data_IF_937838430892
#
_entry.id   IF_937838430892
#
_cell.length_a   1.000
_cell.length_b   1.000
_cell.length_c   1.000
_cell.angle_alpha   90.00
_cell.angle_beta   90.00
_cell.angle_gamma   90.00
#
_symmetry.space_group_name_H-M   'P 1'
#
loop_
_entity.id
_entity.type
_entity.pdbx_description
1 polymer ?
#
# COMPACT_ATOMS: atom_id res chain seq x y z
N UNK A 1 -14.73 -17.25 -20.97
CA UNK A 1 -14.55 -17.45 -19.24
C UNK A 1 -14.08 -18.56 -18.94
N UNK A 2 -12.55 -18.72 -17.95
CA UNK A 2 -11.95 -20.45 -17.83
C UNK A 2 -13.37 -20.76 -16.54
N UNK A 3 -13.24 -21.81 -16.67
CA UNK A 3 -14.47 -22.68 -15.50
C UNK A 3 -13.99 -22.76 -14.06
N UNK A 4 -14.22 -21.66 -13.59
CA UNK A 4 -14.13 -21.19 -12.65
C UNK A 4 -14.37 -22.43 -11.48
N UNK A 5 -14.10 -23.45 -11.66
CA UNK A 5 -14.46 -24.53 -10.45
C UNK A 5 -14.53 -24.52 -8.76
N UNK A 6 -15.37 -24.54 -8.41
CA UNK A 6 -15.63 -24.19 -6.42
C UNK A 6 -15.38 -22.69 -6.45
N UNK A 7 -16.44 -22.48 -7.10
CA UNK A 7 -16.92 -20.61 -6.85
C UNK A 7 -17.73 -20.50 -5.60
N UNK A 8 -18.61 -21.68 -5.44
CA UNK A 8 -19.39 -21.63 -4.07
C UNK A 8 -18.47 -21.47 -2.78
N UNK A 9 -17.02 -21.64 -3.14
CA UNK A 9 -16.16 -21.11 -2.17
C UNK A 9 -15.90 -19.81 -1.70
N UNK A 10 -16.05 -19.09 -2.61
CA UNK A 10 -15.26 -17.58 -2.51
C UNK A 10 -15.48 -16.83 -1.83
N UNK A 11 -17.14 -17.01 -1.36
CA UNK A 11 -17.87 -16.04 -0.07
C UNK A 11 -16.88 -16.69 1.06
N UNK A 12 -16.60 -17.89 1.23
CA UNK A 12 -16.00 -17.67 2.45
C UNK A 12 -14.32 -18.02 2.00
N UNK A 13 -13.71 -18.07 1.17
CA UNK A 13 -12.46 -17.22 0.70
C UNK A 13 -11.96 -15.97 1.08
N UNK A 14 -13.22 -15.12 0.90
CA UNK A 14 -13.12 -13.76 0.99
C UNK A 14 -13.57 -13.19 2.06
N UNK A 15 -13.76 -13.68 2.93
CA UNK A 15 -13.88 -13.81 4.50
C UNK A 15 -12.32 -14.09 5.37
N UNK A 16 -11.89 -14.82 4.66
CA UNK A 16 -10.55 -15.41 5.04
C UNK A 16 -9.21 -13.78 4.74
N UNK A 17 -10.23 -13.75 3.37
CA UNK A 17 -8.92 -12.04 3.49
C UNK A 17 -9.17 -10.67 4.12
N UNK A 18 -10.49 -10.58 4.59
CA UNK A 18 -11.31 -9.99 5.70
C UNK A 18 -10.35 -9.97 7.05
N UNK A 19 -10.41 -11.17 7.41
CA UNK A 19 -9.47 -11.49 8.63
C UNK A 19 -7.83 -11.64 8.42
N UNK A 20 -7.67 -11.82 7.46
CA UNK A 20 -6.23 -11.01 7.20
C UNK A 20 -5.31 -12.63 7.02
N UNK A 21 -5.72 -13.80 7.16
CA UNK A 21 -5.52 -14.70 7.30
C UNK A 21 -4.05 -15.10 5.96
N UNK A 22 -3.09 -15.70 6.82
CA UNK A 22 -2.34 -16.27 5.67
C UNK A 22 -2.83 -17.25 4.65
N UNK A 23 -1.99 -17.36 3.45
CA UNK A 23 -2.46 -18.48 2.44
C UNK A 23 -2.35 -19.86 2.98
N UNK A 24 -1.41 -20.26 4.10
CA UNK A 24 -1.76 -21.59 4.45
C UNK A 24 -3.23 -22.10 5.58
N UNK A 25 -3.65 -20.78 5.90
CA UNK A 25 -4.79 -20.94 6.71
C UNK A 25 -5.98 -20.58 5.61
N UNK A 26 -6.30 -19.55 5.16
CA UNK A 26 -7.41 -19.78 4.22
C UNK A 26 -7.52 -21.13 2.92
N UNK A 27 -6.36 -21.42 2.58
CA UNK A 27 -6.29 -23.00 1.88
C UNK A 27 -6.91 -23.82 2.86
N UNK A 28 -6.83 -24.65 4.03
CA UNK A 28 -6.85 -24.84 4.61
C UNK A 28 -8.47 -25.11 5.29
N UNK A 29 -8.65 -23.88 5.27
CA UNK A 29 -10.31 -23.29 5.61
C UNK A 29 -11.63 -23.62 5.00
N UNK A 30 -10.54 -23.08 3.29
CA UNK A 30 -11.64 -23.88 1.86
C UNK A 30 -11.61 -24.98 1.49
N UNK A 31 -10.61 -25.85 2.16
CA UNK A 31 -10.28 -27.46 1.57
C UNK A 31 -10.23 -27.05 0.15
N UNK A 32 -9.31 -26.04 0.05
CA UNK A 32 -8.32 -25.98 -1.28
C UNK A 32 -6.63 -26.33 -1.06
N UNK A 33 -5.99 -26.02 -2.37
CA UNK A 33 -4.73 -26.14 -2.66
C UNK A 33 -4.32 -25.04 -2.47
N UNK A 34 -2.96 -24.54 -2.06
CA UNK A 34 -1.99 -23.87 -1.76
C UNK A 34 -2.11 -23.01 -2.77
N UNK A 35 -1.50 -23.79 -4.51
CA UNK A 35 -1.37 -22.84 -5.01
C UNK A 35 -2.80 -22.46 -5.72
N UNK A 36 -4.22 -22.77 -5.73
CA UNK A 36 -5.68 -22.27 -5.94
C UNK A 36 -5.60 -21.42 -4.68
N UNK A 37 -5.54 -21.35 -3.61
CA UNK A 37 -5.45 -20.19 -2.64
C UNK A 37 -5.06 -19.15 -2.86
N UNK A 38 -3.52 -19.35 -3.82
CA UNK A 38 -2.74 -18.11 -4.06
C UNK A 38 -3.30 -17.14 -5.20
N UNK A 39 -3.68 -18.14 -6.17
CA UNK A 39 -4.41 -17.96 -7.49
C UNK A 39 -5.58 -16.35 -6.97
N UNK A 40 -6.15 -17.38 -6.28
CA UNK A 40 -7.77 -16.66 -5.66
C UNK A 40 -7.34 -14.79 -5.16
N UNK A 41 -6.54 -15.54 -3.89
CA UNK A 41 -5.79 -14.25 -3.14
C UNK A 41 -5.88 -12.68 -4.30
N UNK A 42 -4.45 -13.31 -5.62
CA UNK A 42 -4.23 -12.63 -5.94
C UNK A 42 -6.01 -12.08 -7.01
N UNK A 43 -6.64 -12.88 -7.60
CA UNK A 43 -7.85 -12.35 -8.46
C UNK A 43 -8.28 -11.63 -7.40
N UNK A 44 -8.91 -11.51 -6.13
CA UNK A 44 -9.54 -10.60 -5.00
C UNK A 44 -9.07 -9.17 -5.55
N UNK A 45 -6.96 -9.57 -4.82
CA UNK A 45 -6.58 -8.10 -4.79
C UNK A 45 -6.71 -7.25 -5.97
N UNK A 46 -6.78 -7.96 -6.47
CA UNK A 46 -6.74 -7.43 -7.93
C UNK A 46 -7.76 -6.49 -8.22
N UNK A 47 -8.76 -6.74 -8.02
CA UNK A 47 -10.27 -6.61 -7.75
C UNK A 47 -10.08 -5.48 -7.04
N UNK A 48 -9.74 -5.28 -5.74
CA UNK A 48 -9.52 -4.17 -4.84
C UNK A 48 -8.92 -3.42 -5.39
N UNK A 49 -7.63 -3.55 -6.09
CA UNK A 49 -6.64 -2.53 -6.61
C UNK A 49 -6.73 -1.76 -7.59
N UNK A 50 -8.23 -2.33 -8.80
CA UNK A 50 -8.88 -2.06 -9.79
C UNK A 50 -9.76 -0.74 -8.98
N UNK A 51 -10.31 -0.37 -7.83
CA UNK A 51 -11.37 0.43 -7.42
C UNK A 51 -10.37 2.14 -7.27
N UNK A 52 -11.04 2.50 -7.47
CA UNK A 52 -10.82 4.26 -7.41
C UNK A 52 -10.61 4.41 -6.67
N UNK A 53 -9.63 5.43 -5.89
CA UNK A 53 -8.79 5.36 -4.85
C UNK A 53 -9.58 6.75 -4.29
N UNK A 54 -9.96 6.64 -2.87
CA UNK A 54 -10.26 7.86 -2.11
C UNK A 54 -10.03 9.35 -2.24
N UNK A 55 -10.57 10.57 -2.52
CA UNK A 55 -10.06 11.80 -2.29
C UNK A 55 -10.29 12.53 -1.05
N UNK A 56 -8.62 12.76 -0.30
CA UNK A 56 -8.61 13.09 0.68
C UNK A 56 -9.09 14.71 1.01
N UNK A 57 -9.20 15.07 2.40
CA UNK A 57 -9.73 16.41 2.07
C UNK A 57 -9.07 16.53 3.96
N UNK A 58 -9.01 18.16 4.03
CA UNK A 58 -9.15 18.28 5.67
C UNK A 58 -7.93 18.69 5.96
N UNK A 59 -7.40 18.35 6.79
CA UNK A 59 -5.76 17.67 7.36
C UNK A 59 -5.26 16.24 6.77
N UNK A 60 -4.38 16.36 6.02
CA UNK A 60 -3.63 15.56 5.28
C UNK A 60 -2.35 15.06 5.65
N UNK A 61 -1.89 14.02 6.05
CA UNK A 61 -0.56 13.76 6.27
C UNK A 61 -0.61 12.79 5.18
N UNK A 62 1.58 13.44 4.50
CA UNK A 62 2.25 12.42 3.83
C UNK A 62 3.13 12.12 4.06
N UNK A 63 3.92 11.06 3.48
CA UNK A 63 4.99 11.08 3.76
C UNK A 63 5.36 9.52 2.25
N UNK A 64 6.76 9.47 1.98
CA UNK A 64 7.26 8.07 0.95
C UNK A 64 8.29 7.14 2.17
N UNK A 65 7.77 6.31 1.67
CA UNK A 65 9.16 5.16 1.86
C UNK A 65 9.47 4.14 0.77
N UNK A 66 10.52 3.45 1.62
CA UNK A 66 11.38 2.38 0.53
C UNK A 66 10.84 0.98 1.12
N UNK A 67 10.78 0.12 0.08
CA UNK A 67 11.08 -1.10 0.54
C UNK A 67 11.70 -1.80 -0.42
N UNK A 68 12.60 -3.28 0.15
CA UNK A 68 13.44 -3.95 -0.57
C UNK A 68 12.53 -4.45 -1.74
N UNK A 69 12.98 -4.15 -3.43
CA UNK A 69 12.36 -5.01 -4.02
C UNK A 69 12.73 -6.74 -4.54
N UNK A 70 11.63 -6.94 -4.48
CA UNK A 70 11.43 -8.15 -4.21
C UNK A 70 11.17 -9.67 -5.22
N UNK A 71 11.54 -10.37 -5.73
CA UNK A 71 11.35 -11.44 -6.55
C UNK A 71 10.51 -12.28 -5.94
N UNK A 72 9.93 -12.16 -4.61
CA UNK A 72 9.64 -13.75 -3.94
C UNK A 72 8.92 -14.61 -4.88
N UNK A 73 9.43 -16.09 -5.13
CA UNK A 73 8.87 -17.36 -5.58
C UNK A 73 9.05 -16.84 -6.95
N UNK A 74 10.41 -16.37 -7.34
CA UNK A 74 10.91 -16.85 -9.01
C UNK A 74 11.59 -17.85 -8.88
N UNK A 75 12.07 -18.46 -9.59
CA UNK A 75 13.35 -19.10 -9.54
C UNK A 75 14.29 -18.56 -10.52
N UNK A 76 14.08 -17.92 -11.40
CA UNK A 76 14.85 -16.83 -12.18
C UNK A 76 15.24 -15.42 -11.63
N UNK A 77 15.53 -14.66 -10.94
CA UNK A 77 15.76 -13.50 -10.95
C UNK A 77 15.98 -12.42 -12.22
N UNK A 78 15.19 -11.33 -12.47
CA UNK A 78 15.47 -10.55 -13.76
C UNK A 78 16.15 -9.40 -13.84
N UNK A 79 17.16 -9.44 -12.82
CA UNK A 79 18.26 -8.45 -12.69
C UNK A 79 19.53 -8.76 -12.76
N UNK A 80 19.58 -9.70 -12.92
CA UNK A 80 21.17 -10.55 -12.57
C UNK A 80 21.76 -10.79 -11.15
N UNK A 81 20.67 -10.44 -10.65
CA UNK A 81 21.75 -10.16 -8.92
C UNK A 81 20.93 -11.89 -8.36
N UNK A 82 21.99 -12.34 -7.60
CA UNK A 82 22.62 -13.25 -7.02
C UNK A 82 20.88 -13.74 -5.86
N UNK A 83 20.41 -14.64 -5.60
CA UNK A 83 19.05 -14.97 -4.78
C UNK A 83 20.39 -14.34 -3.51
N UNK A 84 19.02 -13.63 -2.33
CA UNK A 84 19.67 -13.24 -0.71
C UNK A 84 19.96 -14.73 -0.09
N UNK A 85 20.82 -14.59 0.76
CA UNK A 85 21.55 -15.46 1.54
C UNK A 85 20.85 -15.12 2.87
N UNK A 86 20.06 -16.34 3.72
CA UNK A 86 19.57 -15.52 4.82
C UNK A 86 20.58 -14.67 5.58
N UNK A 87 20.41 -14.25 6.59
CA UNK A 87 21.60 -13.02 7.77
C UNK A 87 22.31 -12.69 7.02
N UNK A 88 22.20 -11.96 5.26
CA UNK A 88 22.94 -11.04 4.66
C UNK A 88 22.70 -9.47 5.09
N UNK A 89 23.54 -8.74 5.10
CA UNK A 89 23.42 -7.00 5.21
C UNK A 89 22.74 -6.73 4.45
N UNK A 90 21.36 -6.19 5.76
CA UNK A 90 20.20 -5.17 4.62
C UNK A 90 21.16 -4.06 4.11
N UNK A 91 21.99 -3.62 4.72
CA UNK A 91 22.26 -1.97 4.89
C UNK A 91 23.22 -1.74 3.31
N UNK A 92 23.30 -2.42 2.33
CA UNK A 92 24.09 -1.92 1.25
C UNK A 92 23.16 -2.02 0.15
N UNK A 93 21.73 -2.16 -0.03
CA UNK A 93 20.92 -1.74 -1.06
C UNK A 93 21.42 -1.00 -1.62
N UNK A 94 21.62 -0.41 -2.86
CA UNK A 94 21.52 0.31 -4.54
C UNK A 94 19.83 0.95 -4.34
N UNK A 95 19.76 1.75 -4.81
CA UNK A 95 18.79 2.50 -5.37
C UNK A 95 17.73 1.45 -6.40
N UNK A 96 18.17 0.84 -6.80
CA UNK A 96 17.61 -0.17 -7.82
C UNK A 96 17.20 -1.70 -7.28
N UNK A 97 17.59 -1.44 -6.28
CA UNK A 97 16.79 -3.20 -5.30
C UNK A 97 15.80 -2.24 -4.19
N UNK A 98 15.65 -1.01 -4.51
CA UNK A 98 14.34 -0.18 -3.65
C UNK A 98 13.21 0.00 -4.64
N UNK A 99 12.12 0.17 -3.95
CA UNK A 99 10.65 0.61 -4.63
C UNK A 99 10.28 1.55 -3.16
N UNK A 100 10.08 2.59 -4.44
CA UNK A 100 9.20 4.14 -3.17
C UNK A 100 7.94 3.64 -3.18
N UNK A 101 7.37 4.38 -2.40
CA UNK A 101 6.26 3.91 -1.86
C UNK A 101 5.48 5.29 -1.43
N UNK A 102 4.97 5.82 -2.16
CA UNK A 102 3.26 7.22 -1.86
C UNK A 102 2.10 6.68 -0.58
N UNK A 103 2.37 7.08 0.84
CA UNK A 103 1.02 7.18 1.22
C UNK A 103 1.01 8.49 1.88
N UNK A 104 -0.73 8.63 1.71
CA UNK A 104 -1.44 9.85 2.35
C UNK A 104 -2.30 9.37 3.31
N UNK A 105 -2.66 9.80 4.49
CA UNK A 105 -3.49 9.70 5.13
C UNK A 105 -4.71 10.99 5.40
N UNK A 106 -5.94 11.27 5.43
CA UNK A 106 -6.72 12.39 5.88
C UNK A 106 -7.38 12.03 8.02
N UNK A 107 -7.72 12.56 8.17
CA UNK A 107 -8.10 12.74 9.49
C UNK A 107 -9.55 11.75 10.01
N UNK A 108 -10.03 11.35 8.58
CA UNK A 108 -11.21 10.60 8.51
C UNK A 108 -10.97 9.34 8.34
N UNK A 109 -9.45 9.09 8.18
CA UNK A 109 -8.53 7.78 7.92
C UNK A 109 -8.49 7.05 6.41
N UNK A 110 -9.09 7.94 5.69
CA UNK A 110 -9.14 7.58 4.49
C UNK A 110 -7.66 7.54 4.01
N UNK A 111 -7.21 6.11 3.40
CA UNK A 111 -5.41 6.27 2.52
C UNK A 111 -5.59 6.51 1.33
N UNK A 112 -4.30 7.19 0.85
CA UNK A 112 -4.15 6.94 -0.58
C UNK A 112 -2.88 6.41 -0.85
N UNK A 113 -2.29 5.41 -1.37
CA UNK A 113 -0.94 4.75 -1.88
C UNK A 113 -1.10 5.03 -3.17
N UNK A 114 0.40 4.63 -3.50
CA UNK A 114 0.72 4.91 -5.08
C UNK A 114 2.32 4.13 -4.84
N UNK A 115 2.71 3.49 -5.56
CA UNK A 115 4.33 2.77 -5.89
C UNK A 115 4.34 3.47 -7.27
N UNK A 116 5.64 4.12 -6.79
CA UNK A 116 6.37 5.11 -7.49
C UNK A 116 7.22 4.55 -8.71
N UNK A 117 7.50 4.71 -9.67
CA UNK A 117 8.43 4.12 -10.77
C UNK A 117 9.99 4.94 -10.67
N UNK A 118 10.06 5.63 -10.08
CA UNK A 118 10.92 6.76 -9.89
C UNK A 118 10.57 7.08 -8.55
N UNK A 119 11.43 7.58 -7.47
CA UNK A 119 11.53 8.55 -6.59
C UNK A 119 12.38 10.02 -7.14
N UNK A 120 10.94 10.17 -7.96
CA UNK A 120 11.62 11.70 -8.20
C UNK A 120 10.28 12.92 -8.21
N UNK A 121 10.90 14.11 -7.67
CA UNK A 121 9.92 14.94 -7.32
C UNK A 121 8.62 15.39 -8.37
N UNK A 122 8.49 15.33 -9.56
CA UNK A 122 7.95 14.87 -10.73
C UNK A 122 6.74 14.45 -10.34
N UNK A 123 7.00 12.61 -10.04
CA UNK A 123 6.01 11.67 -9.48
C UNK A 123 5.61 11.70 -8.58
N UNK A 124 6.41 11.82 -7.08
CA UNK A 124 5.45 12.68 -6.22
C UNK A 124 4.24 13.32 -6.45
N UNK A 125 4.55 14.81 -6.85
CA UNK A 125 3.28 15.53 -7.86
C UNK A 125 2.49 14.81 -8.09
N UNK A 126 2.99 14.26 -9.32
CA UNK A 126 1.72 14.22 -10.40
C UNK A 126 0.90 12.43 -9.72
N UNK A 127 1.37 12.41 -8.72
CA UNK A 127 0.09 11.19 -8.08
C UNK A 127 -0.31 11.30 -6.99
N UNK A 128 0.22 12.13 -6.48
CA UNK A 128 0.11 12.85 -5.25
C UNK A 128 -1.94 13.95 -5.07
N UNK A 129 -1.16 15.08 -6.32
CA UNK A 129 -2.11 16.38 -6.66
C UNK A 129 -3.58 15.79 -6.66
N UNK A 130 -3.59 14.42 -7.99
CA UNK A 130 -4.77 13.59 -8.54
C UNK A 130 -5.82 13.35 -7.02
N UNK A 131 -5.28 13.52 -5.81
CA UNK A 131 -5.93 12.77 -4.76
C UNK A 131 -6.24 13.48 -3.56
N UNK A 132 -5.96 14.91 -4.05
CA UNK A 132 -6.47 15.51 -2.75
C UNK A 132 -7.12 17.20 -3.20
N UNK A 133 -8.11 17.21 -2.05
CA UNK A 133 -8.73 18.60 -2.26
C UNK A 133 -8.20 19.87 -2.26
N UNK A 134 -8.44 21.00 -3.19
CA UNK A 134 -8.19 21.58 -2.71
C UNK A 134 -8.82 22.40 -1.50
N UNK A 135 -7.96 23.56 -0.83
CA UNK A 135 -7.70 24.45 0.05
C UNK A 135 -7.88 22.94 1.68
N UNK A 136 -7.05 22.15 1.60
CA UNK A 136 -6.69 21.52 2.32
C UNK A 136 -5.49 21.63 3.18
N UNK A 137 -5.48 21.34 3.95
CA UNK A 137 -4.19 21.42 5.11
C UNK A 137 -3.31 20.36 4.87
N UNK A 138 -1.91 20.43 4.46
CA UNK A 138 -0.94 19.69 4.20
C UNK A 138 0.04 19.29 5.06
N UNK A 139 0.19 17.73 5.28
CA UNK A 139 1.53 17.99 6.71
C UNK A 139 2.27 17.30 6.04
N UNK A 140 4.10 17.18 6.00
CA UNK A 140 4.84 16.63 5.23
C UNK A 140 5.73 16.96 6.43
N UNK A 141 6.99 16.34 5.65
CA UNK A 141 8.52 16.30 6.20
C UNK A 141 8.85 17.65 5.60
N UNK A 142 8.47 18.48 4.78
CA UNK A 142 8.99 19.71 4.22
C UNK A 142 9.75 19.63 2.63
N UNK A 143 9.64 18.25 1.80
CA UNK A 143 10.10 18.23 0.70
C UNK A 143 9.63 18.96 0.06
N UNK A 144 10.58 19.48 -1.19
CA UNK A 144 9.79 19.75 -2.28
C UNK A 144 8.70 19.84 -2.96
N UNK A 145 9.13 18.29 -3.10
CA UNK A 145 7.40 18.32 -4.18
C UNK A 145 6.10 18.57 -3.52
N UNK A 146 6.25 18.57 -1.93
CA UNK A 146 4.99 18.62 -0.87
C UNK A 146 4.70 20.27 -1.38
N UNK A 147 5.59 21.33 -0.55
CA UNK A 147 5.82 22.31 -1.28
C UNK A 147 4.80 22.53 -2.72
N UNK A 148 5.25 22.27 -3.52
CA UNK A 148 4.87 22.41 -4.83
C UNK A 148 3.43 22.05 -5.19
N UNK A 149 3.02 20.49 -4.80
CA UNK A 149 1.66 20.33 -4.58
C UNK A 149 0.63 21.19 -3.75
N UNK A 150 1.11 21.68 -2.96
CA UNK A 150 0.41 22.58 -1.58
C UNK A 150 0.16 23.73 -2.66
N UNK A 151 1.11 24.65 -3.31
CA UNK A 151 0.88 25.00 -3.80
C UNK A 151 -0.30 25.09 -5.16
N UNK A 152 0.20 24.26 -6.14
CA UNK A 152 -0.89 24.01 -7.20
C UNK A 152 -2.28 23.97 -6.48
N UNK A 153 -2.85 22.90 -5.82
CA UNK A 153 -3.82 22.90 -4.60
C UNK A 153 -4.82 24.06 -3.90
N UNK A 154 -3.75 24.97 -3.75
CA UNK A 154 -4.41 26.21 -2.65
C UNK A 154 -4.27 25.71 -1.37
N UNK A 155 -3.44 24.71 -0.97
CA UNK A 155 -3.79 24.09 0.34
C UNK A 155 -2.57 24.64 1.13
N UNK A 156 -2.96 24.83 2.37
CA UNK A 156 -2.20 25.48 3.31
C UNK A 156 -1.40 24.28 4.22
N UNK A 157 -0.13 24.21 3.75
CA UNK A 157 1.11 23.16 3.74
C UNK A 157 1.86 23.66 5.50
N UNK A 158 2.00 23.00 5.93
CA UNK A 158 2.61 22.48 7.73
C UNK A 158 3.97 21.48 7.64
N UNK A 159 5.14 22.30 6.80
CA UNK A 159 6.20 21.51 6.95
C UNK A 159 6.76 20.72 8.00
N UNK A 160 6.63 19.56 8.92
CA UNK A 160 7.09 19.25 9.94
C UNK A 160 8.73 18.50 9.97
N UNK A 161 9.76 19.52 10.24
CA UNK A 161 11.14 19.06 10.06
C UNK A 161 11.65 18.41 11.33
N UNK A 162 12.06 17.46 10.80
CA UNK A 162 12.61 16.35 11.97
C UNK A 162 13.49 17.72 12.75
N UNK A 163 13.51 17.82 14.41
CA UNK A 163 14.54 18.30 15.11
C UNK A 163 14.60 19.56 15.15
N UNK A 164 13.22 20.29 14.54
CA UNK A 164 12.41 21.44 15.08
C UNK A 164 11.13 21.67 15.08
N UNK A 165 10.38 20.79 14.30
CA UNK A 165 8.90 21.62 14.26
C UNK A 165 8.40 20.05 14.22
N UNK A 166 8.21 19.39 15.61
CA UNK A 166 7.46 17.69 14.91
C UNK A 166 5.78 17.58 15.65
N UNK A 167 5.13 19.03 15.68
CA UNK A 167 3.82 19.05 15.91
C UNK A 167 3.81 20.84 15.99
N UNK A 168 3.04 21.50 15.38
CA UNK A 168 2.71 22.46 15.01
C UNK A 168 1.24 22.96 15.14
N UNK A 169 0.92 23.46 16.70
CA UNK A 169 -0.33 24.14 16.91
C UNK A 169 -0.81 22.97 17.73
N UNK A 170 -0.48 21.86 17.88
CA UNK A 170 -0.89 20.58 18.80
C UNK A 170 -1.71 19.59 18.09
N UNK A 171 -1.87 20.16 16.49
CA UNK A 171 -2.98 19.42 15.61
C UNK A 171 -2.40 19.11 14.78
N UNK A 172 -1.36 19.33 13.54
CA UNK A 172 -0.58 19.36 12.31
C UNK A 172 0.66 18.35 13.26
N UNK A 173 0.71 17.77 12.35
CA UNK A 173 1.76 16.35 12.45
C UNK A 173 1.98 15.60 11.40
N UNK A 174 2.44 14.24 11.49
CA UNK A 174 2.57 13.05 10.19
C UNK A 174 2.79 12.20 11.37
N UNK A 175 2.04 11.89 12.31
CA UNK A 175 2.33 10.63 12.87
C UNK A 175 1.10 9.85 12.72
N UNK A 176 0.34 9.55 11.94
CA UNK A 176 -0.79 9.13 11.16
C UNK A 176 -0.72 8.12 10.39
N UNK A 177 0.49 9.04 9.51
CA UNK A 177 1.03 8.31 7.88
C UNK A 177 2.40 7.71 8.29
N UNK A 178 3.22 8.28 9.72
CA UNK A 178 4.26 7.19 10.03
C UNK A 178 3.39 5.79 10.71
N UNK A 179 2.87 5.37 11.31
CA UNK A 179 1.95 4.78 12.37
C UNK A 179 1.52 3.94 11.18
N UNK A 180 0.88 4.09 10.20
CA UNK A 180 0.41 3.44 9.36
C UNK A 180 1.72 2.48 8.01
N UNK A 181 2.68 3.58 7.72
CA UNK A 181 3.95 3.01 7.09
C UNK A 181 4.22 2.10 7.82
N UNK A 182 4.34 1.84 9.26
CA UNK A 182 4.86 1.14 10.16
C UNK A 182 4.08 -0.25 10.12
N UNK A 183 2.78 -0.05 9.94
CA UNK A 183 1.61 -0.96 10.31
C UNK A 183 2.19 -1.94 8.90
N UNK A 184 1.89 -0.99 7.65
CA UNK A 184 2.21 -2.02 7.01
C UNK A 184 3.19 -2.92 6.55
N UNK A 185 4.41 -2.05 6.89
CA UNK A 185 5.70 -2.83 6.75
C UNK A 185 5.82 -4.19 7.84
N UNK A 186 5.08 -4.08 9.04
CA UNK A 186 5.32 -4.90 9.97
C UNK A 186 4.17 -6.50 9.90
N UNK A 187 3.22 -5.58 9.04
CA UNK A 187 2.26 -6.57 8.35
C UNK A 187 2.71 -7.04 7.00
N UNK A 188 3.26 -7.13 5.90
CA UNK A 188 4.07 -7.59 5.10
C UNK A 188 5.07 -8.65 5.88
N UNK A 189 6.05 -8.25 6.92
CA UNK A 189 6.75 -8.93 7.16
C UNK A 189 6.44 -9.71 7.93
N UNK A 190 5.98 -9.63 8.84
CA UNK A 190 4.88 -10.34 10.13
C UNK A 190 4.33 -11.39 8.99
N UNK A 191 3.37 -11.51 9.05
CA UNK A 191 2.32 -12.47 8.84
C UNK A 191 2.32 -12.40 7.25
N UNK A 192 2.94 -11.87 6.44
CA UNK A 192 2.99 -12.08 4.84
C UNK A 192 4.41 -12.46 4.78
N UNK A 193 5.28 -12.52 5.20
CA UNK A 193 7.00 -12.95 5.54
C UNK A 193 7.63 -12.04 4.07
N UNK A 194 6.78 -11.32 3.65
CA UNK A 194 7.54 -10.83 2.55
C UNK A 194 6.52 -10.83 1.24
N UNK A 195 6.29 -10.00 0.67
CA UNK A 195 5.66 -10.32 -1.07
C UNK A 195 6.87 -9.74 -2.12
N UNK A 196 6.30 -10.40 -3.12
CA UNK A 196 6.97 -9.95 -4.41
C UNK A 196 6.57 -8.67 -4.89
N UNK A 197 7.34 -7.51 -5.30
CA UNK A 197 7.31 -6.33 -5.86
C UNK A 197 6.35 -6.61 -6.63
N UNK A 198 5.73 -7.30 -7.60
CA UNK A 198 4.81 -7.44 -8.71
C UNK A 198 3.53 -7.60 -8.08
N UNK A 199 3.48 -7.56 -6.73
CA UNK A 199 2.09 -7.95 -6.14
C UNK A 199 2.11 -6.39 -5.33
N UNK A 200 2.52 -6.03 -4.88
CA UNK A 200 2.65 -4.24 -4.26
C UNK A 200 1.64 -3.69 -4.18
N UNK A 201 0.93 -3.12 -5.46
CA UNK A 201 0.09 -3.13 -5.43
C UNK A 201 -1.45 -3.40 -4.86
N UNK A 202 -1.73 -4.84 -5.28
CA UNK A 202 -2.67 -5.56 -4.27
C UNK A 202 -2.44 -5.66 -3.15
N UNK A 203 -1.73 -5.09 -2.36
CA UNK A 203 -1.67 -5.76 -1.31
C UNK A 203 -1.43 -4.06 -0.06
N UNK A 204 -0.93 -3.00 -1.06
CA UNK A 204 -1.31 -1.94 -0.77
C UNK A 204 -3.21 -1.74 -0.67
N UNK A 205 -3.56 -1.86 -1.60
CA UNK A 205 -5.12 -2.05 -1.90
C UNK A 205 -5.89 -2.39 -0.41
N UNK A 206 -5.08 -3.93 -0.31
CA UNK A 206 -5.47 -4.43 0.06
C UNK A 206 -5.51 -3.86 1.68
N UNK A 207 -4.58 -3.45 2.15
CA UNK A 207 -4.59 -2.26 3.12
C UNK A 207 -5.43 -1.22 3.65
N UNK A 208 -5.27 -0.50 2.57
CA UNK A 208 -6.28 0.70 2.69
C UNK A 208 -7.83 -0.13 3.40
N UNK A 209 -7.92 -0.94 1.99
CA UNK A 209 -8.99 -1.14 2.55
C UNK A 209 -9.81 -1.88 3.89
N UNK A 210 -8.48 -2.79 4.61
CA UNK A 210 -8.58 -3.08 6.04
C UNK A 210 -8.79 -2.34 6.72
N UNK A 211 -8.80 -0.89 6.84
CA UNK A 211 -8.78 0.29 7.50
C UNK A 211 -10.31 0.97 7.40
N UNK A 212 -11.41 0.42 6.39
CA UNK A 212 -12.11 1.27 6.06
C UNK A 212 -13.08 0.36 6.31
N UNK A 213 -14.35 1.03 6.23
CA UNK A 213 -15.38 0.27 6.49
C UNK A 213 -15.79 -0.19 5.25
N UNK A 214 -15.70 -1.21 4.91
CA UNK A 214 -16.01 -1.87 3.00
C UNK A 214 -17.15 -2.69 3.02
N UNK A 215 -18.08 -2.42 2.66
CA UNK A 215 -18.75 -3.91 1.51
C UNK A 215 -18.81 -5.16 1.26
N UNK A 216 -18.84 -6.12 1.99
CA UNK A 216 -18.04 -7.20 1.10
C UNK A 216 -18.72 -7.51 -0.36
N UNK A 217 -19.62 -7.16 0.02
CA UNK A 217 -21.00 -7.99 -1.20
C UNK A 217 -19.99 -7.22 -2.60
N UNK A 218 -19.65 -6.03 -2.70
CA UNK A 218 -19.11 -5.16 -3.45
C UNK A 218 -17.75 -5.78 -4.26
N UNK A 219 -16.88 -6.42 -3.26
CA UNK A 219 -15.77 -6.84 -3.45
C UNK A 219 -16.22 -8.52 -4.55
N UNK A 220 -16.94 -9.27 -3.87
CA UNK A 220 -17.45 -10.42 -4.17
C UNK A 220 -17.81 -10.17 -5.79
N UNK A 221 -18.62 -9.52 -6.37
CA UNK A 221 -19.14 -8.94 -7.75
C UNK A 221 -17.69 -8.56 -8.24
N UNK A 222 -16.77 -7.57 -7.55
CA UNK A 222 -15.85 -6.85 -8.66
C UNK A 222 -14.67 -8.61 -9.04
N UNK A 223 -14.65 -9.10 -7.91
CA UNK A 223 -14.19 -10.37 -8.08
C UNK A 223 -14.32 -11.77 -8.78
N UNK A 224 -15.78 -11.68 -9.55
CA UNK A 224 -16.38 -12.61 -10.35
C UNK A 224 -16.45 -11.93 -11.94
N UNK A 225 -15.74 -10.60 -12.13
CA UNK A 225 -15.95 -9.67 -14.08
C UNK A 225 -14.10 -10.23 -13.88
#
# INVERSE_FOLDING_TARGET
>A
MARLRKCHLWEEYARCIELKLTLRQAASICHINLKTAFLWRHRFLMAKASKKQDTLSGIIEVDEFVMASSEKGSKILTNGRKARKRGGDADKRTKDEQVAILLSIDRSQHIVSKVLAADTALEIETNFESHITSHSVLCSDGAWPYVKTAEHKSCDHKPLINGKNRVIGNIYHIQAVNGSITHFKSWVIGNMKGIATKYLLNYLAWFRESNAKYDFQQILVAAYR
#
